data_IF_499983151269
#
_entry.id   IF_499983151269
#
_cell.length_a   1.000
_cell.length_b   1.000
_cell.length_c   1.000
_cell.angle_alpha   90.00
_cell.angle_beta   90.00
_cell.angle_gamma   90.00
#
_symmetry.space_group_name_H-M   'P 1'
#
loop_
_entity.id
_entity.type
_entity.pdbx_description
1 polymer ?
#
# COMPACT_ATOMS: atom_id res chain seq x y z
N UNK A 1 1.38 -28.81 10.05
CA UNK A 1 1.10 -27.84 9.16
C UNK A 1 -0.39 -27.29 9.04
N UNK A 2 -0.34 -26.04 9.68
CA UNK A 2 -1.70 -24.97 9.65
C UNK A 2 -1.05 -23.06 9.39
N UNK A 3 -0.21 -23.22 8.25
CA UNK A 3 0.03 -22.55 7.54
C UNK A 3 -0.17 -21.81 6.54
N UNK A 4 -1.37 -21.92 6.70
CA UNK A 4 -2.79 -20.99 5.52
C UNK A 4 -2.90 -19.63 5.22
N UNK A 5 -2.97 -19.15 4.25
CA UNK A 5 -3.40 -17.68 4.30
C UNK A 5 -5.34 -17.49 4.11
N UNK A 6 -5.71 -17.78 5.48
CA UNK A 6 -7.22 -18.23 5.37
C UNK A 6 -8.00 -16.79 5.31
N UNK A 7 -7.43 -15.90 5.44
CA UNK A 7 -7.87 -14.74 5.67
C UNK A 7 -7.88 -13.73 3.92
N UNK A 8 -6.62 -13.62 3.75
CA UNK A 8 -6.65 -13.53 2.40
C UNK A 8 -7.06 -14.00 1.47
N UNK A 9 -7.10 -15.68 1.10
CA UNK A 9 -7.55 -16.42 0.33
C UNK A 9 -8.78 -16.22 0.65
N UNK A 10 -9.71 -16.22 1.21
CA UNK A 10 -11.40 -15.83 1.73
C UNK A 10 -11.50 -14.57 0.69
N UNK A 11 -10.63 -13.69 0.57
CA UNK A 11 -10.38 -12.02 -0.52
C UNK A 11 -10.35 -12.29 -2.00
N UNK A 12 -9.67 -13.18 -2.02
CA UNK A 12 -9.28 -13.47 -3.66
C UNK A 12 -10.05 -13.24 -4.78
N UNK A 13 -11.35 -13.21 -4.39
CA UNK A 13 -12.04 -13.14 -5.60
C UNK A 13 -12.64 -12.27 -5.61
N UNK A 14 -12.13 -11.03 -4.66
CA UNK A 14 -12.89 -9.78 -4.52
C UNK A 14 -12.15 -9.28 -6.11
N UNK A 15 -13.02 -8.15 -6.58
CA UNK A 15 -12.71 -7.50 -7.32
C UNK A 15 -12.14 -5.92 -7.05
N UNK A 16 -12.75 -4.87 -5.66
CA UNK A 16 -12.45 -4.33 -5.02
C UNK A 16 -12.20 -4.35 -4.05
N UNK A 17 -11.71 -3.70 -3.02
CA UNK A 17 -10.71 -4.21 -1.75
C UNK A 17 -10.58 -2.94 -0.99
N UNK A 18 -10.86 -2.93 0.06
CA UNK A 18 -10.66 -2.00 1.20
C UNK A 18 -10.15 -2.56 2.18
N UNK A 19 -8.87 -2.84 2.48
CA UNK A 19 -8.59 -3.49 3.98
C UNK A 19 -7.75 -1.90 4.83
N UNK A 20 -8.88 -1.55 6.06
CA UNK A 20 -8.87 -0.59 7.23
C UNK A 20 -7.94 -1.76 7.99
N UNK A 21 -7.23 -1.50 8.63
CA UNK A 21 -6.55 -1.77 10.43
C UNK A 21 -6.27 -0.95 11.07
N UNK A 22 -6.36 -1.07 12.28
CA UNK A 22 -5.74 -0.39 13.69
C UNK A 22 -4.58 -1.07 13.74
N UNK A 23 -3.44 -0.82 14.21
CA UNK A 23 -1.95 -1.37 14.13
C UNK A 23 -2.09 -2.35 14.87
N UNK A 24 -2.74 -3.13 15.48
CA UNK A 24 -2.53 -4.76 15.93
C UNK A 24 -2.72 -5.54 15.65
N UNK A 25 -3.14 -5.66 13.98
CA UNK A 25 -3.30 -6.83 12.87
C UNK A 25 -2.50 -7.79 12.87
N UNK A 26 -2.44 -8.81 14.05
CA UNK A 26 -1.62 -9.90 14.16
C UNK A 26 -1.53 -10.77 12.55
N UNK A 27 -3.07 -10.99 12.52
CA UNK A 27 -3.50 -11.78 11.50
C UNK A 27 -2.87 -11.92 10.55
N UNK A 28 -3.69 -10.13 9.75
CA UNK A 28 -3.20 -10.34 8.79
C UNK A 28 -1.46 -10.12 8.27
N UNK A 29 -0.57 -9.58 9.36
CA UNK A 29 0.64 -10.19 8.91
C UNK A 29 1.01 -11.01 8.74
N UNK A 30 0.65 -12.14 9.48
CA UNK A 30 0.99 -13.70 9.34
C UNK A 30 0.40 -14.15 7.82
N UNK A 31 -0.57 -14.01 7.59
CA UNK A 31 -0.97 -14.45 6.17
C UNK A 31 -0.29 -13.82 5.03
N UNK A 32 0.33 -12.13 5.43
CA UNK A 32 0.83 -12.09 4.30
C UNK A 32 1.67 -12.51 3.47
N UNK A 33 2.73 -13.77 3.86
CA UNK A 33 3.57 -14.42 3.70
C UNK A 33 3.23 -15.47 2.93
N UNK A 34 1.68 -15.97 2.83
CA UNK A 34 1.12 -16.91 2.23
C UNK A 34 -0.10 -16.13 1.07
N UNK A 35 0.24 -14.91 0.99
CA UNK A 35 -0.06 -13.78 0.09
C UNK A 35 -0.56 -14.96 -1.15
N UNK A 36 -2.09 -14.89 -1.57
CA UNK A 36 -2.40 -15.61 -2.24
C UNK A 36 -2.90 -14.42 -3.68
N UNK A 37 -2.33 -14.89 -5.19
CA UNK A 37 -2.96 -14.19 -6.15
C UNK A 37 -4.50 -13.29 -6.11
N UNK A 38 -4.51 -12.22 -6.32
CA UNK A 38 -5.93 -11.55 -6.52
C UNK A 38 -5.93 -11.87 -7.78
N UNK A 39 -6.57 -12.50 -8.50
CA UNK A 39 -6.90 -12.63 -10.05
C UNK A 39 -7.97 -11.53 -10.60
N UNK A 40 -8.51 -11.46 -9.90
CA UNK A 40 -9.46 -10.45 -10.04
C UNK A 40 -9.82 -8.64 -9.51
N UNK A 41 -8.70 -8.92 -8.33
CA UNK A 41 -8.84 -7.35 -7.73
C UNK A 41 -8.31 -5.89 -8.82
N UNK A 42 -8.83 -5.31 -9.22
CA UNK A 42 -9.00 -4.11 -9.82
C UNK A 42 -9.11 -3.26 -8.90
N UNK A 43 -9.57 -2.65 -8.07
CA UNK A 43 -9.44 -1.64 -7.14
C UNK A 43 -8.80 -1.64 -5.51
N UNK A 44 -7.92 -1.39 -5.05
CA UNK A 44 -7.16 -1.89 -3.37
C UNK A 44 -7.58 -0.28 -2.62
N UNK A 45 -7.81 -0.40 -1.52
CA UNK A 45 -7.59 0.53 -1.06
C UNK A 45 -7.05 0.32 0.32
N UNK A 46 -5.94 0.84 1.18
CA UNK A 46 -4.87 0.72 1.99
C UNK A 46 -4.92 1.33 2.93
N UNK A 47 -4.90 1.33 4.47
CA UNK A 47 -4.43 2.49 5.07
C UNK A 47 -2.77 2.17 5.45
N UNK A 48 -2.42 2.97 6.82
CA UNK A 48 -1.23 2.76 7.29
C UNK A 48 -0.91 1.70 7.50
N UNK A 49 -1.10 0.87 8.09
CA UNK A 49 -1.05 -0.57 8.42
C UNK A 49 -0.09 -1.05 7.16
N UNK A 50 -0.19 -0.35 6.16
CA UNK A 50 0.37 -1.27 5.03
C UNK A 50 2.20 -0.99 4.87
N UNK A 51 2.33 -0.45 5.55
CA UNK A 51 3.71 0.24 5.94
C UNK A 51 4.34 -0.47 7.18
N UNK A 52 3.46 -0.98 7.65
CA UNK A 52 4.35 -2.19 8.87
C UNK A 52 5.35 -2.85 8.49
N UNK A 53 6.33 -3.31 9.31
CA UNK A 53 7.44 -3.78 9.80
C UNK A 53 7.73 -4.63 8.18
N UNK A 54 8.53 -3.85 7.43
CA UNK A 54 9.25 -4.42 6.43
C UNK A 54 8.24 -4.44 4.92
N UNK A 55 7.05 -3.23 4.89
CA UNK A 55 6.36 -3.05 4.33
C UNK A 55 5.47 -3.69 3.19
N UNK A 56 5.76 -5.28 3.63
CA UNK A 56 4.83 -6.47 3.21
C UNK A 56 3.75 -6.41 2.52
N UNK A 57 2.84 -5.83 3.07
CA UNK A 57 1.48 -5.87 2.70
C UNK A 57 1.77 -4.79 1.23
N UNK A 58 1.97 -3.31 1.53
CA UNK A 58 2.19 -2.80 -0.16
C UNK A 58 2.96 -3.83 -1.03
N UNK A 59 3.86 -4.09 -0.90
CA UNK A 59 4.54 -5.45 -1.87
C UNK A 59 3.70 -6.46 -2.08
N UNK A 60 2.88 -7.27 -1.45
CA UNK A 60 2.04 -8.33 -1.93
C UNK A 60 1.39 -7.70 -2.64
N UNK A 61 0.38 -6.73 -2.66
CA UNK A 61 -0.69 -6.43 -2.90
C UNK A 61 0.01 -6.10 -4.48
N UNK A 62 0.96 -5.70 -4.57
CA UNK A 62 1.54 -5.38 -6.04
C UNK A 62 2.23 -6.27 -6.58
N UNK A 63 2.76 -7.51 -6.19
CA UNK A 63 3.11 -8.56 -6.91
C UNK A 63 2.17 -9.22 -6.94
N UNK A 64 1.33 -9.77 -6.29
CA UNK A 64 -0.06 -11.07 -6.27
C UNK A 64 -1.34 -10.06 -6.61
N UNK A 65 -1.40 -9.15 -7.90
CA UNK A 65 -2.79 -8.70 -8.09
C UNK A 65 -2.51 -8.04 -9.74
N UNK A 66 -2.28 -9.31 -10.45
CA UNK A 66 -2.13 -8.96 -11.43
C UNK A 66 -2.56 -8.00 -12.73
N UNK A 67 -4.05 -7.63 -12.17
CA UNK A 67 -5.21 -6.54 -12.79
C UNK A 67 -5.45 -5.56 -12.26
N UNK A 68 -4.38 -5.25 -11.02
CA UNK A 68 -4.85 -3.99 -10.48
C UNK A 68 -4.91 -3.06 -11.41
N UNK A 69 -5.88 -1.95 -11.39
CA UNK A 69 -5.99 -0.94 -12.07
C UNK A 69 -5.74 0.35 -11.20
N UNK A 70 -6.18 0.19 -9.96
CA UNK A 70 -6.07 1.85 -9.20
C UNK A 70 -5.70 1.02 -7.85
N UNK A 71 -5.08 1.95 -6.82
CA UNK A 71 -4.19 1.60 -5.64
C UNK A 71 -4.79 3.15 -5.09
N UNK A 72 -5.01 3.01 -3.92
CA UNK A 72 -5.08 3.94 -2.97
C UNK A 72 -4.87 3.84 -1.12
N UNK A 73 -3.80 4.91 -1.25
CA UNK A 73 -3.08 4.81 -0.17
C UNK A 73 -3.55 6.01 1.04
N UNK A 74 -4.56 5.46 2.27
CA UNK A 74 -4.75 6.52 3.22
C UNK A 74 -4.13 6.56 4.70
N UNK A 75 -3.26 7.85 4.35
CA UNK A 75 -2.75 7.79 5.99
C UNK A 75 -2.84 8.88 6.72
N UNK A 76 -3.41 8.34 7.79
CA UNK A 76 -3.95 9.09 9.11
C UNK A 76 -2.36 9.57 10.08
N UNK A 77 -2.68 10.90 10.43
CA UNK A 77 -2.10 11.16 11.33
C UNK A 77 -1.69 10.47 13.19
N UNK A 78 -0.56 9.93 13.64
CA UNK A 78 -0.24 9.21 14.30
C UNK A 78 1.03 8.66 14.34
N UNK A 79 1.60 8.58 15.53
CA UNK A 79 2.98 7.44 15.67
C UNK A 79 3.41 6.81 14.58
N UNK A 80 4.34 6.80 13.33
CA UNK A 80 4.85 5.90 12.51
C UNK A 80 4.90 4.37 13.59
N UNK A 81 4.06 3.32 13.05
CA UNK A 81 4.26 2.27 14.00
C UNK A 81 5.83 1.82 13.57
N UNK A 82 6.59 2.00 14.54
CA UNK A 82 8.14 0.96 14.99
C UNK A 82 7.59 0.25 15.65
N UNK A 83 7.38 -0.95 15.44
CA UNK A 83 6.98 -2.11 16.04
C UNK A 83 8.04 -3.26 15.68
N UNK A 84 9.48 -2.93 16.13
CA UNK A 84 10.26 -4.19 16.23
C UNK A 84 9.95 -5.50 15.98
N UNK A 85 9.19 -6.25 15.11
CA UNK A 85 8.67 -7.60 15.13
C UNK A 85 9.21 -7.81 13.60
N UNK A 86 10.18 -8.40 13.29
CA UNK A 86 10.40 -9.65 12.34
C UNK A 86 9.25 -10.33 11.38
N UNK A 87 8.92 -9.83 10.88
CA UNK A 87 7.27 -11.00 10.27
C UNK A 87 8.14 -11.12 8.76
N UNK A 88 9.37 -11.82 8.64
CA UNK A 88 10.11 -11.95 7.16
C UNK A 88 9.47 -12.18 6.15
N UNK A 89 8.65 -11.25 5.49
CA UNK A 89 8.07 -11.15 3.94
C UNK A 89 9.60 -11.22 3.31
N UNK A 90 9.78 -12.40 2.14
CA UNK A 90 10.76 -12.11 1.63
C UNK A 90 10.17 -12.03 -0.18
N UNK A 91 10.47 -10.77 -0.48
CA UNK A 91 9.99 -10.50 -1.71
C UNK A 91 10.86 -10.85 -2.75
N UNK A 92 9.18 -11.65 -3.72
CA UNK A 92 9.40 -12.60 -4.51
C UNK A 92 10.44 -12.25 -6.00
N UNK A 93 11.63 -11.56 -5.47
CA UNK A 93 12.96 -11.00 -6.46
C UNK A 93 12.19 -9.59 -6.87
N UNK A 94 13.10 -9.04 -8.04
CA UNK A 94 12.24 -8.05 -7.56
C UNK A 94 11.34 -8.35 -9.30
N UNK A 95 9.95 -8.65 -8.86
CA UNK A 95 9.22 -8.48 -9.51
C UNK A 95 8.24 -6.96 -9.68
N UNK A 96 8.56 -6.96 -11.22
CA UNK A 96 7.53 -5.49 -11.46
C UNK A 96 6.20 -5.69 -10.89
N UNK A 97 5.80 -4.52 -10.54
CA UNK A 97 3.91 -3.77 -10.03
C UNK A 97 3.04 -4.22 -11.48
N UNK A 98 1.64 -4.78 -11.07
CA UNK A 98 0.85 -5.12 -12.41
C UNK A 98 1.07 -3.66 -13.62
N UNK A 99 1.30 -4.71 -14.62
CA UNK A 99 1.11 -3.47 -15.85
C UNK A 99 0.02 -2.65 -16.19
N UNK A 100 -0.96 -3.04 -15.62
CA UNK A 100 -2.55 -2.52 -15.86
C UNK A 100 -3.03 -1.28 -14.51
N UNK A 101 -1.98 -1.49 -13.67
CA UNK A 101 -1.77 -0.32 -12.53
C UNK A 101 -1.41 0.85 -13.15
N UNK A 102 -2.75 1.83 -13.35
CA UNK A 102 -2.49 3.41 -13.53
C UNK A 102 -2.83 4.31 -13.07
N UNK A 103 -3.38 3.90 -11.46
CA UNK A 103 -4.00 4.81 -10.56
C UNK A 103 -3.00 5.04 -9.69
N UNK A 104 -2.48 5.69 -9.23
CA UNK A 104 -2.21 5.77 -7.67
C UNK A 104 -2.45 6.53 -7.00
N UNK A 105 -3.42 6.86 -5.64
CA UNK A 105 -3.23 8.00 -4.89
C UNK A 105 -2.54 7.65 -3.75
N UNK A 106 -2.20 8.96 -3.16
CA UNK A 106 -2.08 8.55 -2.11
C UNK A 106 -2.85 9.80 -1.05
N UNK A 107 -3.55 9.52 -0.25
CA UNK A 107 -4.06 10.24 0.29
C UNK A 107 -3.43 10.57 2.06
N UNK A 108 -3.15 11.66 2.46
CA UNK A 108 -2.32 12.29 3.99
C UNK A 108 -2.88 13.46 4.16
N UNK A 109 -2.60 13.45 5.63
CA UNK A 109 -2.61 14.88 6.71
C UNK A 109 -1.81 16.03 6.11
N UNK A 110 -0.09 15.55 5.71
CA UNK A 110 0.50 15.70 5.84
C UNK A 110 1.56 15.09 4.87
N UNK A 111 2.73 15.78 4.42
CA UNK A 111 3.76 15.08 3.36
C UNK A 111 4.88 14.83 4.33
N UNK A 112 5.16 13.94 4.81
CA UNK A 112 6.17 13.45 5.43
C UNK A 112 6.91 12.21 5.00
N UNK A 113 7.47 11.68 6.05
CA UNK A 113 8.53 10.48 5.85
C UNK A 113 7.93 9.47 5.49
N UNK A 114 6.84 9.35 6.04
CA UNK A 114 5.89 7.97 5.31
C UNK A 114 5.52 7.97 3.67
N UNK A 115 5.29 9.08 3.38
CA UNK A 115 5.26 9.88 2.06
C UNK A 115 6.14 9.30 1.06
N UNK A 116 7.34 9.91 1.70
CA UNK A 116 8.80 9.77 0.93
C UNK A 116 8.91 8.14 1.26
N UNK A 117 8.50 7.41 1.99
CA UNK A 117 8.91 5.96 1.91
C UNK A 117 7.78 4.98 0.98
N UNK A 118 6.53 5.24 0.73
CA UNK A 118 5.75 4.52 0.37
C UNK A 118 5.90 4.92 -1.41
N UNK A 119 6.73 6.54 -1.59
CA UNK A 119 7.13 7.02 -2.89
C UNK A 119 8.41 5.87 -3.53
N UNK A 120 9.04 5.90 -2.41
CA UNK A 120 11.02 4.98 -3.46
C UNK A 120 10.31 3.51 -3.46
N UNK A 121 9.18 2.54 -2.42
CA UNK A 121 8.74 1.59 -2.76
C UNK A 121 8.25 1.46 -4.15
N UNK A 122 7.23 2.59 -4.35
CA UNK A 122 6.28 2.78 -5.36
C UNK A 122 7.43 2.47 -6.68
N UNK A 123 7.80 3.38 -6.51
CA UNK A 123 9.08 3.77 -8.16
C UNK A 123 9.72 2.58 -7.98
N UNK A 124 10.54 1.31 -7.01
CA UNK A 124 11.40 0.58 -6.85
C UNK A 124 10.74 -0.47 -7.71
N UNK A 125 9.25 -0.38 -7.42
CA UNK A 125 7.99 -1.45 -8.05
C UNK A 125 8.31 -1.13 -9.57
N UNK A 126 8.31 -0.35 -10.18
CA UNK A 126 8.14 0.18 -11.62
C UNK A 126 7.13 1.04 -11.79
N UNK A 127 6.18 1.76 -10.65
CA UNK A 127 5.70 2.94 -10.75
C UNK A 127 6.27 3.96 -11.10
N UNK A 128 5.74 4.59 -12.28
CA UNK A 128 6.73 6.01 -12.69
C UNK A 128 5.70 7.16 -11.67
N UNK A 129 5.92 8.13 -11.45
CA UNK A 129 5.56 9.28 -10.52
C UNK A 129 4.65 9.68 -11.29
N UNK A 130 3.91 9.86 -12.85
CA UNK A 130 3.19 10.74 -13.17
C UNK A 130 1.94 9.87 -13.03
N UNK A 131 1.93 8.55 -12.61
CA UNK A 131 0.82 7.63 -12.39
C UNK A 131 0.62 7.58 -10.49
N UNK A 132 0.97 8.86 -9.97
CA UNK A 132 1.31 8.99 -8.32
C UNK A 132 0.76 10.24 -8.17
N UNK A 133 -0.60 10.52 -7.78
CA UNK A 133 -1.03 11.67 -7.11
C UNK A 133 -1.38 11.80 -5.71
N UNK A 134 -0.58 12.74 -4.84
CA UNK A 134 -0.83 13.08 -3.79
C UNK A 134 -1.84 13.96 -3.02
N UNK A 135 -2.84 13.57 -2.42
CA UNK A 135 -4.16 14.03 -1.68
C UNK A 135 -4.11 14.51 -0.39
N UNK A 136 -3.63 16.14 -0.52
CA UNK A 136 -3.55 16.67 1.05
C UNK A 136 -5.07 16.54 1.91
N UNK A 137 -5.43 16.00 2.77
CA UNK A 137 -6.84 15.48 3.36
C UNK A 137 -6.71 16.90 4.30
N UNK A 138 -6.87 18.35 4.35
CA UNK A 138 -6.96 19.77 4.96
C UNK A 138 -8.47 19.00 6.10
N UNK A 139 -7.81 19.16 7.41
CA UNK A 139 -8.15 19.49 8.74
C UNK A 139 -9.07 20.41 8.95
N UNK A 140 -9.05 21.62 7.83
CA UNK A 140 -9.44 22.81 8.09
C UNK A 140 -11.38 22.78 7.30
N UNK A 141 -12.44 23.05 7.88
CA UNK A 141 -13.50 22.89 7.55
C UNK A 141 -13.55 24.06 6.50
N UNK A 142 -13.58 23.98 4.87
CA UNK A 142 -13.60 24.85 4.00
C UNK A 142 -12.29 24.96 2.94
N UNK A 143 -11.21 24.59 3.72
CA UNK A 143 -10.10 25.03 2.70
C UNK A 143 -10.14 23.24 1.75
N UNK A 144 -9.88 23.88 0.11
CA UNK A 144 -10.10 22.43 -0.92
C UNK A 144 -8.68 22.14 -0.68
N UNK A 145 -9.53 20.43 -1.02
CA UNK A 145 -8.29 19.35 -1.45
C UNK A 145 -7.40 20.07 -2.51
N UNK A 146 -5.63 19.82 -2.14
CA UNK A 146 -4.78 20.14 -2.64
C UNK A 146 -4.48 19.02 -2.95
N UNK A 147 -3.90 18.43 -4.72
CA UNK A 147 -3.96 17.56 -5.50
C UNK A 147 -2.26 18.02 -6.47
N UNK A 148 -1.33 16.67 -5.61
CA UNK A 148 0.21 17.14 -6.15
C UNK A 148 -0.20 15.99 -7.30
N UNK A 149 0.50 16.09 -8.26
CA UNK A 149 1.29 15.20 -9.19
C UNK A 149 2.74 15.29 -8.99
N UNK A 150 2.85 13.69 -8.63
CA UNK A 150 4.47 13.73 -8.05
C UNK A 150 5.71 14.16 -9.67
N UNK A 151 6.33 15.13 -9.59
CA UNK A 151 7.43 15.34 -10.94
C UNK A 151 8.53 15.15 -10.26
N UNK A 152 9.08 14.60 -9.07
CA UNK A 152 10.71 14.68 -8.87
C UNK A 152 11.03 14.09 -7.42
N UNK A 153 11.76 13.84 -7.42
CA UNK A 153 12.29 13.94 -5.43
C UNK A 153 13.33 15.10 -5.78
N UNK A 154 13.61 15.82 -4.78
CA UNK A 154 14.44 16.93 -3.98
C UNK A 154 15.15 15.81 -2.97
N UNK A 155 16.34 15.05 -3.39
CA UNK A 155 17.14 14.45 -2.22
C UNK A 155 18.01 15.73 -1.92
N UNK A 156 17.77 16.08 -0.42
CA UNK A 156 18.46 17.04 0.44
C UNK A 156 19.29 16.51 1.59
#
# INVERSE_FOLDING_TARGET
DRNDCIFLKGLSEATDLELSADSVVTVLNRDLKWCPTFTKLKTLLLNDWCLAADHNALICFLQHSPILGKLTLQLFEGPSYVTEAEGIYKPLGQSVASNCLKIVEIKCANVDKKVHQILKILTTYGIHLEQISVQQTSRIPGSGCFNFVCTGFSEN
#
